data_IF_675268161594
#
_entry.id   IF_675268161594
#
_cell.length_a   1.000
_cell.length_b   1.000
_cell.length_c   1.000
_cell.angle_alpha   90.00
_cell.angle_beta   90.00
_cell.angle_gamma   90.00
#
_symmetry.space_group_name_H-M   'P 1'
#
loop_
_entity.id
_entity.type
_entity.pdbx_description
1 polymer ?
#
# COMPACT_ATOMS: atom_id res chain seq x y z
N UNK A 1 13.67 3.69 7.99
CA UNK A 1 13.31 5.42 7.65
C UNK A 1 14.10 5.73 9.00
N UNK A 2 13.15 6.39 10.06
CA UNK A 2 13.80 7.46 11.29
C UNK A 2 15.00 6.70 12.65
N UNK A 3 15.33 5.08 12.08
CA UNK A 3 15.85 4.50 12.55
C UNK A 3 17.27 4.41 11.53
N UNK A 4 17.65 5.20 10.57
CA UNK A 4 18.62 4.56 9.89
C UNK A 4 18.88 3.57 9.39
N UNK A 5 17.78 2.06 9.11
CA UNK A 5 17.50 1.19 8.83
C UNK A 5 16.95 0.96 7.28
N UNK A 6 17.75 0.11 6.44
CA UNK A 6 17.15 -0.18 5.26
C UNK A 6 15.58 -1.03 5.60
N UNK A 7 14.98 -0.51 4.38
CA UNK A 7 13.93 -0.60 4.06
C UNK A 7 13.37 -1.82 3.07
N UNK A 8 13.10 -3.03 3.22
CA UNK A 8 12.87 -4.48 3.15
C UNK A 8 11.92 -4.15 2.02
N UNK A 9 11.95 -4.54 0.87
CA UNK A 9 10.74 -4.46 -0.49
C UNK A 9 11.00 -5.58 -1.40
N UNK A 10 9.76 -6.48 -1.14
CA UNK A 10 9.86 -7.83 -2.60
C UNK A 10 10.23 -7.32 -3.86
N UNK A 11 11.74 -7.43 -4.47
CA UNK A 11 11.80 -6.99 -5.83
C UNK A 11 10.20 -7.69 -6.93
N UNK A 12 10.17 -6.80 -7.52
CA UNK A 12 10.85 -5.60 -8.41
C UNK A 12 10.21 -4.21 -7.48
N UNK A 13 9.04 -4.12 -6.53
CA UNK A 13 8.68 -2.81 -5.45
C UNK A 13 8.09 -1.55 -6.73
N UNK A 14 7.81 -1.97 -8.06
CA UNK A 14 7.38 -0.93 -8.65
C UNK A 14 6.06 -1.11 -9.26
N UNK A 15 5.17 -2.13 -8.57
CA UNK A 15 4.16 -2.45 -8.41
C UNK A 15 3.06 -1.31 -7.73
N UNK A 16 2.06 -0.88 -8.30
CA UNK A 16 1.12 0.05 -7.83
C UNK A 16 0.51 -0.02 -6.94
N UNK A 17 0.43 0.73 -5.81
CA UNK A 17 -0.98 0.47 -4.12
C UNK A 17 -0.92 1.97 -4.57
N UNK A 18 -2.26 2.03 -4.08
CA UNK A 18 -3.11 2.94 -3.65
C UNK A 18 -3.24 3.38 -2.01
N UNK A 19 -2.40 4.15 -1.02
CA UNK A 19 -2.91 4.64 0.18
C UNK A 19 -3.64 5.54 0.41
N UNK A 20 -4.42 5.16 0.92
CA UNK A 20 -5.88 6.71 1.57
C UNK A 20 -5.55 6.75 2.69
N UNK A 21 -6.15 8.01 3.70
CA UNK A 21 -6.26 8.37 4.79
C UNK A 21 -7.42 7.35 5.46
N UNK A 22 -7.14 6.98 6.80
CA UNK A 22 -8.17 6.08 7.20
C UNK A 22 -9.48 6.82 7.45
N UNK A 23 -9.66 8.18 7.84
CA UNK A 23 -10.93 9.14 8.01
C UNK A 23 -11.36 8.67 6.48
N UNK A 24 -10.78 9.09 5.50
CA UNK A 24 -11.45 8.96 3.85
C UNK A 24 -11.92 7.94 3.82
N UNK A 25 -11.27 6.84 3.80
CA UNK A 25 -11.71 5.26 4.07
C UNK A 25 -13.10 5.10 5.14
N UNK A 26 -12.94 5.59 6.17
CA UNK A 26 -13.96 5.29 6.58
C UNK A 26 -15.49 5.99 6.35
N UNK A 27 -15.15 6.93 5.87
CA UNK A 27 -16.37 8.27 4.97
C UNK A 27 -16.74 7.63 3.89
N UNK A 28 -16.00 6.93 3.08
CA UNK A 28 -16.93 5.93 1.91
C UNK A 28 -17.17 4.62 2.27
N UNK A 29 -16.65 4.30 3.65
CA UNK A 29 -17.64 3.34 3.78
C UNK A 29 -19.05 3.54 4.23
N UNK A 30 -19.17 4.84 5.49
CA UNK A 30 -20.38 5.23 5.78
C UNK A 30 -21.19 5.53 4.71
N UNK A 31 -20.61 6.33 3.69
CA UNK A 31 -21.81 6.96 2.21
C UNK A 31 -22.54 5.16 2.18
N UNK A 32 -21.77 4.36 1.98
CA UNK A 32 -22.31 3.16 1.12
C UNK A 32 -23.37 2.39 2.21
N UNK A 33 -23.22 2.66 3.57
CA UNK A 33 -23.94 1.97 4.63
C UNK A 33 -25.58 3.28 4.51
N UNK A 34 -25.28 4.85 4.34
CA UNK A 34 -26.52 5.59 4.45
C UNK A 34 -27.62 5.82 3.26
N UNK A 35 -26.53 4.48 2.27
CA UNK A 35 -27.70 4.70 0.77
C UNK A 35 -27.80 3.62 0.40
N UNK A 36 -28.26 2.45 0.87
CA UNK A 36 -28.28 1.07 0.88
C UNK A 36 -29.23 0.96 -0.72
N UNK A 37 -29.96 1.95 -1.32
CA UNK A 37 -30.74 2.11 -2.54
C UNK A 37 -29.77 2.10 -3.74
N UNK A 38 -29.11 3.02 -3.45
CA UNK A 38 -27.99 3.12 -4.32
C UNK A 38 -26.80 2.02 -4.82
N UNK A 39 -26.05 1.67 -2.99
CA UNK A 39 -25.44 0.96 -2.84
C UNK A 39 -25.57 -0.32 -3.36
N UNK A 40 -26.50 -1.28 -2.83
CA UNK A 40 -26.93 -2.66 -3.24
C UNK A 40 -26.45 -3.21 -4.23
N UNK A 41 -26.11 -4.01 -4.41
CA UNK A 41 -25.23 -4.64 -5.14
C UNK A 41 -23.90 -4.32 -6.34
N UNK A 42 -23.85 -3.38 -5.59
CA UNK A 42 -22.30 -2.78 -6.20
C UNK A 42 -21.13 -3.01 -5.37
N UNK A 43 -19.95 -2.92 -6.35
CA UNK A 43 -18.72 -3.02 -5.69
C UNK A 43 -17.81 -1.79 -5.68
N UNK A 44 -17.25 -1.36 -4.42
CA UNK A 44 -16.56 -0.44 -4.44
C UNK A 44 -15.05 -0.66 -4.23
N UNK A 45 -14.10 0.06 -5.19
CA UNK A 45 -12.99 0.22 -4.20
C UNK A 45 -12.47 1.28 -3.34
N UNK A 46 -12.53 1.27 -2.56
CA UNK A 46 -12.66 2.94 -1.47
C UNK A 46 -11.02 3.03 -1.48
N UNK A 47 -10.37 4.03 -2.15
CA UNK A 47 -9.33 3.81 -2.50
C UNK A 47 -8.82 5.43 -2.82
N UNK A 48 -7.82 6.06 -2.49
CA UNK A 48 -7.37 7.58 -3.49
C UNK A 48 -7.74 7.25 -4.64
N UNK A 49 -7.63 8.41 -5.18
CA UNK A 49 -7.20 8.78 -6.68
C UNK A 49 -5.65 8.44 -7.40
N UNK A 50 -4.77 8.31 -6.57
CA UNK A 50 -3.50 8.45 -7.00
C UNK A 50 -2.85 7.13 -6.28
N UNK A 51 -2.16 6.54 -7.12
CA UNK A 51 -1.06 5.62 -7.12
C UNK A 51 -0.34 6.07 -6.84
N UNK A 52 0.98 5.02 -5.90
CA UNK A 52 2.21 5.58 -5.88
C UNK A 52 2.62 3.71 -5.70
N UNK A 53 3.69 3.43 -6.19
CA UNK A 53 4.52 2.70 -6.43
C UNK A 53 5.32 1.89 -4.67
N UNK A 54 5.46 0.65 -4.04
CA UNK A 54 5.77 0.65 -2.80
C UNK A 54 7.47 0.93 -3.19
N UNK A 55 8.03 1.40 -3.95
CA UNK A 55 9.18 2.11 -3.89
C UNK A 55 9.48 3.65 -3.82
N UNK A 56 8.41 4.32 -4.62
CA UNK A 56 7.57 5.69 -4.31
C UNK A 56 7.07 5.43 -3.02
N UNK A 57 6.28 5.00 -2.32
CA UNK A 57 5.78 4.84 -1.42
C UNK A 57 6.83 5.30 -0.03
N UNK A 58 7.87 4.18 0.15
CA UNK A 58 9.21 4.41 1.03
C UNK A 58 9.86 5.63 0.22
N UNK A 59 9.75 6.24 -0.71
CA UNK A 59 10.30 7.61 -0.83
C UNK A 59 9.93 8.64 -0.60
N UNK A 60 8.61 8.39 -0.66
CA UNK A 60 7.79 9.54 -0.13
C UNK A 60 8.04 10.10 1.30
N UNK A 61 7.90 8.54 2.13
CA UNK A 61 7.59 8.49 3.82
C UNK A 61 9.21 8.91 4.13
N UNK A 62 10.24 8.98 3.18
CA UNK A 62 11.67 9.47 3.44
C UNK A 62 11.94 10.75 3.50
N UNK A 63 11.00 11.54 2.46
CA UNK A 63 10.89 13.26 1.84
C UNK A 63 10.07 13.83 3.19
N UNK A 64 9.06 13.09 3.67
CA UNK A 64 8.23 13.36 4.78
C UNK A 64 8.83 13.56 6.30
N UNK A 65 9.86 12.12 6.33
CA UNK A 65 10.61 12.69 7.04
C UNK A 65 11.97 13.29 7.71
N UNK A 66 12.40 14.11 6.41
CA UNK A 66 13.38 14.98 5.80
C UNK A 66 14.71 13.64 5.93
N UNK A 67 14.91 12.77 5.70
CA UNK A 67 15.27 11.64 5.69
C UNK A 67 15.98 10.88 4.27
N UNK A 68 17.38 10.53 4.30
CA UNK A 68 17.69 9.97 3.47
C UNK A 68 17.18 8.27 3.24
N UNK A 69 16.93 7.22 2.45
CA UNK A 69 16.12 6.48 2.41
C UNK A 69 17.00 5.08 1.67
N UNK A 70 17.52 4.10 2.62
CA UNK A 70 18.33 2.69 1.88
C UNK A 70 17.31 1.52 1.42
N UNK A 71 16.09 1.14 0.25
CA UNK A 71 15.75 0.18 0.05
C UNK A 71 16.72 -1.14 -0.85
N UNK A 72 16.57 -2.30 -0.14
CA UNK A 72 16.60 -3.40 -0.10
C UNK A 72 15.66 -4.57 -0.90
N UNK A 73 15.93 -4.62 -1.88
CA UNK A 73 15.00 -5.68 -2.89
C UNK A 73 15.71 -6.96 -2.44
N UNK A 74 14.21 -7.99 -2.07
CA UNK A 74 14.69 -9.17 -1.64
C UNK A 74 13.63 -10.25 -2.58
N UNK A 75 13.84 -11.53 -2.55
CA UNK A 75 13.48 -12.51 -2.96
C UNK A 75 12.33 -12.87 -2.40
N UNK A 76 11.33 -12.68 -2.38
CA UNK A 76 10.10 -13.71 -1.32
C UNK A 76 10.36 -15.23 -0.57
N UNK A 77 10.77 -15.75 -1.85
CA UNK A 77 10.71 -16.97 -1.66
C UNK A 77 12.06 -17.45 -1.49
N UNK A 78 13.32 -16.71 -1.65
CA UNK A 78 14.66 -16.89 -0.76
C UNK A 78 14.70 -17.16 0.98
N UNK A 79 13.41 -16.24 1.17
CA UNK A 79 13.18 -15.52 2.25
C UNK A 79 12.05 -16.44 3.26
N UNK A 80 11.44 -17.58 2.49
CA UNK A 80 10.24 -18.07 3.21
C UNK A 80 9.02 -17.54 3.37
N UNK A 81 8.70 -17.10 2.80
CA UNK A 81 7.50 -15.93 2.86
C UNK A 81 6.51 -16.69 1.48
N UNK A 82 5.29 -17.36 2.00
CA UNK A 82 4.14 -18.08 1.48
C UNK A 82 3.19 -17.10 0.47
N UNK A 83 3.75 -17.21 -0.73
CA UNK A 83 2.10 -16.89 -1.45
C UNK A 83 1.32 -16.17 -0.99
N UNK A 84 0.39 -17.38 -0.52
CA UNK A 84 -0.86 -17.02 0.43
C UNK A 84 -0.72 -16.04 1.61
N UNK A 85 0.65 -15.58 1.94
CA UNK A 85 0.61 -14.28 3.00
C UNK A 85 1.60 -13.10 2.23
N UNK A 86 1.53 -13.23 0.71
CA UNK A 86 2.30 -12.28 -0.10
C UNK A 86 1.38 -11.04 0.00
N UNK A 87 0.14 -10.46 0.87
CA UNK A 87 0.06 -8.98 0.60
C UNK A 87 0.47 -8.77 1.66
N UNK A 88 0.39 -7.32 1.46
CA UNK A 88 0.03 -6.39 0.41
C UNK A 88 0.93 -6.58 -0.97
N UNK A 89 1.94 -7.23 -1.00
CA UNK A 89 2.75 -7.39 -2.00
C UNK A 89 2.51 -8.52 -2.95
N UNK A 90 1.67 -8.44 -4.06
CA UNK A 90 0.80 -9.18 -4.61
C UNK A 90 1.93 -9.45 -5.52
N UNK A 91 3.17 -10.03 -5.69
CA UNK A 91 4.26 -10.29 -6.64
C UNK A 91 3.58 -11.76 -7.63
N UNK A 92 2.87 -11.92 -8.25
CA UNK A 92 2.54 -13.02 -9.15
C UNK A 92 4.15 -13.19 -10.03
#
# INVERSE_FOLDING_TARGET
IVRDRPVPIPSPGIQLTNISHVRDLSSMLTLAVEDPDAANGNIFNCVCDRAVTFDGLAKLCAQAAGRNIKIIHYDPKAVGVDSKKAFPFRNM
#
